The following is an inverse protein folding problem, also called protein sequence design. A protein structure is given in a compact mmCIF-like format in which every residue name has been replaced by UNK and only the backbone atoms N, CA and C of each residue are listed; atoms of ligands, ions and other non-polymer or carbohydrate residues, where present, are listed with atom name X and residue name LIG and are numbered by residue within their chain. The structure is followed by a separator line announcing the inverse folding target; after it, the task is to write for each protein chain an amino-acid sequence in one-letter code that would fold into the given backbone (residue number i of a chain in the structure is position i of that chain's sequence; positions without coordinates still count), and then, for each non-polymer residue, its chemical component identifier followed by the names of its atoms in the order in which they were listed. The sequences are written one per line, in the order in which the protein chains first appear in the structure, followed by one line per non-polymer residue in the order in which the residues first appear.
data_IF_900032472880
#
_entry.id   IF_900032472880
#
_cell.length_a   1.000
_cell.length_b   1.000
_cell.length_c   1.000
_cell.angle_alpha   90.00
_cell.angle_beta   90.00
_cell.angle_gamma   90.00
#
_symmetry.space_group_name_H-M   'P 1'
#
loop_
_entity.id
_entity.type
_entity.pdbx_description
1 polymer ?
#
# COMPACT_ATOMS: atom_id res chain seq x y z
N UNK A 1 18.08 -38.53 23.63
CA UNK A 1 17.83 -38.97 23.21
C UNK A 1 17.96 -37.35 21.77
N UNK A 2 17.69 -37.07 20.83
CA UNK A 2 18.58 -36.15 19.80
C UNK A 2 17.31 -36.28 18.86
N UNK A 3 17.15 -35.05 18.56
CA UNK A 3 16.68 -35.04 17.15
C UNK A 3 16.34 -33.48 17.31
N UNK A 4 16.70 -32.52 16.63
CA UNK A 4 17.12 -33.03 14.85
C UNK A 4 15.96 -33.08 14.18
N UNK A 5 16.19 -32.80 12.99
CA UNK A 5 15.97 -31.24 12.45
C UNK A 5 14.50 -30.95 11.76
N UNK A 6 14.35 -29.55 11.28
CA UNK A 6 15.70 -28.56 10.44
C UNK A 6 15.59 -27.48 10.43
N UNK A 7 16.51 -26.66 9.96
CA UNK A 7 16.34 -25.59 9.68
C UNK A 7 16.13 -25.49 7.68
N UNK A 8 15.21 -25.19 7.04
CA UNK A 8 15.53 -24.99 5.73
C UNK A 8 16.65 -24.43 5.52
N UNK A 9 17.72 -24.55 4.93
CA UNK A 9 18.81 -23.25 4.73
C UNK A 9 18.52 -22.43 3.16
N UNK A 10 19.04 -21.05 3.32
CA UNK A 10 18.68 -19.99 2.48
C UNK A 10 19.30 -20.53 0.75
N UNK A 11 20.12 -21.20 0.69
CA UNK A 11 20.43 -21.77 -0.79
C UNK A 11 19.65 -22.17 -1.77
N UNK A 12 18.92 -23.06 -0.83
CA UNK A 12 17.92 -24.01 -1.99
C UNK A 12 16.52 -23.18 -2.30
N UNK A 13 16.43 -22.06 -1.74
CA UNK A 13 15.51 -20.60 -2.44
C UNK A 13 15.70 -20.31 -3.68
N UNK A 14 17.26 -20.28 -3.76
CA UNK A 14 17.60 -19.69 -5.14
C UNK A 14 17.96 -20.71 -6.07
N UNK A 15 17.43 -21.77 -5.90
CA UNK A 15 17.74 -22.90 -6.84
C UNK A 15 16.18 -23.24 -7.64
N UNK A 16 15.19 -22.90 -6.93
CA UNK A 16 13.84 -22.97 -7.74
C UNK A 16 13.82 -21.48 -8.85
N UNK A 17 14.11 -20.62 -8.48
CA UNK A 17 14.32 -19.14 -9.00
C UNK A 17 15.19 -19.55 -10.81
N UNK A 18 16.10 -20.37 -10.79
CA UNK A 18 16.81 -20.58 -11.78
C UNK A 18 16.28 -22.14 -12.77
N UNK A 19 15.53 -22.76 -12.32
CA UNK A 19 15.35 -23.64 -13.07
C UNK A 19 13.40 -23.42 -13.98
N UNK A 20 13.17 -22.17 -14.00
CA UNK A 20 12.16 -21.09 -14.71
C UNK A 20 12.50 -20.33 -16.14
N UNK A 21 13.26 -20.90 -16.59
CA UNK A 21 14.34 -20.23 -18.03
C UNK A 21 14.98 -21.34 -18.71
N UNK A 22 14.66 -22.09 -19.54
CA UNK A 22 15.15 -22.31 -20.65
C UNK A 22 14.32 -23.32 -22.18
N UNK A 23 13.52 -22.93 -22.36
CA UNK A 23 12.88 -23.56 -23.83
C UNK A 23 12.46 -22.60 -24.91
N UNK A 24 13.09 -22.29 -25.55
CA UNK A 24 12.63 -21.64 -26.90
C UNK A 24 12.30 -23.17 -28.72
N UNK A 25 11.21 -22.19 -28.97
CA UNK A 25 10.95 -22.62 -30.15
C UNK A 25 10.06 -21.18 -30.90
N UNK A 26 11.32 -21.30 -31.76
CA UNK A 26 11.04 -19.68 -32.97
C UNK A 26 10.18 -20.73 -33.95
N UNK A 27 8.82 -20.30 -34.34
CA UNK A 27 8.23 -19.91 -35.15
C UNK A 27 7.52 -18.94 -36.16
N UNK A 28 8.10 -18.11 -37.06
CA UNK A 28 7.25 -16.90 -37.71
C UNK A 28 5.95 -17.44 -37.97
N UNK A 29 4.94 -16.26 -38.04
CA UNK A 29 4.34 -15.62 -39.67
C UNK A 29 3.90 -14.27 -39.26
N UNK A 30 3.65 -14.20 -40.19
CA UNK A 30 3.06 -12.39 -39.99
C UNK A 30 1.68 -13.14 -40.85
N UNK A 31 1.03 -11.41 -40.45
CA UNK A 31 0.16 -11.17 -41.17
C UNK A 31 -0.17 -9.71 -40.90
N UNK A 32 0.08 -8.66 -41.15
CA UNK A 32 -0.25 -7.27 -41.57
C UNK A 32 -1.94 -7.24 -41.05
N UNK A 33 -1.82 -6.15 -39.94
CA UNK A 33 -3.33 -5.16 -40.38
C UNK A 33 -2.33 -3.79 -39.33
N UNK A 34 -1.77 -2.92 -40.60
CA UNK A 34 -1.83 -1.92 -41.15
C UNK A 34 -3.58 -1.09 -40.40
N UNK A 35 -3.77 -0.19 -39.62
CA UNK A 35 -3.22 1.07 -39.87
C UNK A 35 -3.82 1.83 -38.25
N UNK A 36 -2.84 2.85 -38.23
CA UNK A 36 -3.46 3.97 -37.55
C UNK A 36 -3.75 3.97 -36.23
N UNK A 37 -3.33 4.30 -34.72
CA UNK A 37 -3.89 5.50 -34.12
C UNK A 37 -2.31 5.58 -33.59
N UNK A 38 -1.78 6.76 -34.03
CA UNK A 38 -0.66 7.80 -33.18
C UNK A 38 -0.89 8.53 -32.62
N UNK A 39 -1.85 8.22 -31.12
CA UNK A 39 -1.98 9.01 -30.21
C UNK A 39 -1.03 8.94 -28.85
N UNK A 40 -0.34 10.10 -29.29
CA UNK A 40 0.94 10.52 -28.06
C UNK A 40 0.02 11.09 -27.45
N UNK A 41 0.05 10.57 -25.99
CA UNK A 41 -0.68 10.83 -24.62
C UNK A 41 0.27 10.84 -24.16
N UNK A 42 1.09 12.17 -23.55
CA UNK A 42 2.19 12.19 -22.53
C UNK A 42 1.49 12.92 -21.68
N UNK A 43 0.52 12.52 -20.90
CA UNK A 43 -0.56 12.92 -19.92
C UNK A 43 -0.86 11.90 -18.48
N UNK A 44 -0.35 10.90 -18.83
CA UNK A 44 -0.83 9.70 -18.00
C UNK A 44 -0.13 9.48 -16.11
N UNK A 45 -0.09 11.06 -15.55
CA UNK A 45 0.69 11.25 -14.40
C UNK A 45 -0.22 12.60 -13.72
N UNK A 46 -1.21 12.26 -13.93
CA UNK A 46 -1.91 13.43 -12.69
C UNK A 46 -3.65 13.08 -12.84
N UNK A 47 -3.78 12.24 -11.17
CA UNK A 47 -4.44 12.05 -10.83
C UNK A 47 -4.49 11.16 -9.69
N UNK A 48 -4.18 11.55 -8.60
CA UNK A 48 -4.28 10.54 -7.43
C UNK A 48 -5.28 10.75 -6.84
N UNK A 49 -6.17 9.96 -6.27
CA UNK A 49 -7.54 9.89 -5.89
C UNK A 49 -7.87 10.64 -4.65
N UNK A 50 -8.84 11.44 -4.77
CA UNK A 50 -8.94 12.09 -3.98
C UNK A 50 -9.55 11.66 -2.80
N UNK A 51 -9.90 10.24 -2.97
CA UNK A 51 -10.73 9.75 -1.85
C UNK A 51 -9.74 9.10 -0.54
N UNK A 52 -10.69 8.94 0.49
CA UNK A 52 -10.37 7.94 1.57
C UNK A 52 -10.00 6.44 1.51
N UNK A 53 -8.67 5.92 1.36
CA UNK A 53 -8.40 4.42 1.09
C UNK A 53 -9.12 3.88 1.06
N UNK A 54 -9.31 3.66 3.11
CA UNK A 54 -10.43 2.71 4.16
C UNK A 54 -11.42 2.75 3.24
N UNK A 55 -12.50 3.67 2.83
CA UNK A 55 -13.83 3.86 2.90
C UNK A 55 -14.35 4.19 1.85
N UNK A 56 -13.67 5.00 0.80
CA UNK A 56 -13.76 5.45 -0.42
C UNK A 56 -14.54 7.44 -0.35
N UNK A 57 -14.71 7.40 1.29
CA UNK A 57 -15.31 9.21 0.84
C UNK A 57 -14.23 10.24 1.00
N UNK A 58 -14.59 10.97 -0.49
CA UNK A 58 -14.38 12.36 -0.73
C UNK A 58 -14.10 13.17 0.18
N UNK A 59 -14.77 13.39 1.28
CA UNK A 59 -14.84 14.50 2.15
C UNK A 59 -14.01 14.60 3.10
N UNK A 60 -13.08 15.91 3.01
CA UNK A 60 -12.44 16.28 4.32
C UNK A 60 -10.88 15.22 4.29
N UNK A 61 -10.60 14.43 3.33
CA UNK A 61 -9.06 13.69 3.33
C UNK A 61 -8.34 14.42 3.41
N UNK A 62 -7.60 13.86 4.25
CA UNK A 62 -5.74 14.26 4.93
C UNK A 62 -4.89 13.40 4.75
N UNK A 63 -3.50 13.45 4.19
CA UNK A 63 -2.39 12.41 4.35
C UNK A 63 -2.08 11.89 5.88
N UNK A 64 -1.74 10.95 6.10
CA UNK A 64 -1.61 10.21 7.73
C UNK A 64 -0.77 9.70 7.45
N UNK A 65 0.82 9.73 8.37
CA UNK A 65 1.50 8.65 8.15
C UNK A 65 0.89 7.60 9.39
N UNK A 66 1.24 6.09 8.92
CA UNK A 66 0.71 5.26 9.65
C UNK A 66 1.79 4.86 10.79
N UNK A 67 2.77 5.02 10.19
CA UNK A 67 4.18 4.85 11.00
C UNK A 67 4.66 6.54 11.56
N UNK A 68 5.00 7.03 12.73
CA UNK A 68 5.18 7.93 13.28
C UNK A 68 6.80 8.95 13.16
N UNK A 69 6.55 9.73 12.80
CA UNK A 69 7.59 10.41 12.20
C UNK A 69 9.11 10.76 13.55
N UNK A 70 7.99 10.62 15.08
CA UNK A 70 8.81 10.70 16.18
C UNK A 70 9.58 10.21 16.20
N UNK A 71 9.30 8.42 15.67
CA UNK A 71 10.57 7.49 15.74
C UNK A 71 11.77 7.88 15.36
N UNK A 72 11.55 8.49 13.80
CA UNK A 72 13.05 8.75 13.75
C UNK A 72 13.96 10.04 14.22
N UNK A 73 12.67 10.80 14.89
CA UNK A 73 13.05 12.46 15.71
C UNK A 73 13.98 12.36 16.53
N UNK A 74 13.80 11.13 17.03
CA UNK A 74 14.87 10.50 18.36
C UNK A 74 16.62 10.16 17.97
N UNK A 75 16.78 9.44 17.17
CA UNK A 75 17.76 9.74 16.02
C UNK A 75 18.31 10.96 15.76
N UNK A 76 17.53 11.91 14.47
CA UNK A 76 18.19 13.30 14.03
C UNK A 76 19.17 14.00 15.11
N UNK A 77 19.69 13.10 16.70
CA UNK A 77 20.44 13.79 17.14
C UNK A 77 22.15 13.49 17.23
N UNK A 78 22.04 11.95 16.52
CA UNK A 78 23.15 11.35 16.58
C UNK A 78 23.85 11.09 15.15
N UNK A 79 22.31 11.30 14.32
CA UNK A 79 23.69 11.19 13.03
C UNK A 79 22.85 11.81 11.86
N UNK A 80 22.91 13.05 10.66
CA UNK A 80 21.75 13.39 10.08
C UNK A 80 22.64 13.01 8.45
N UNK A 81 23.82 12.54 8.69
CA UNK A 81 24.41 11.76 7.54
C UNK A 81 24.11 10.37 7.30
N UNK A 82 24.41 9.34 8.61
CA UNK A 82 24.07 8.19 8.09
C UNK A 82 23.28 7.36 7.12
N UNK A 83 23.21 6.39 6.49
CA UNK A 83 22.83 5.35 5.79
C UNK A 83 21.36 5.50 6.14
N UNK A 84 21.62 4.35 7.80
CA UNK A 84 20.48 4.19 8.39
C UNK A 84 19.16 5.19 8.80
N UNK A 85 19.58 6.87 9.12
CA UNK A 85 18.73 7.83 8.95
C UNK A 85 18.33 7.73 7.48
N UNK A 86 18.56 7.96 6.46
CA UNK A 86 18.31 8.28 5.56
C UNK A 86 16.64 7.34 4.91
N UNK A 87 17.26 5.90 5.01
CA UNK A 87 16.66 4.55 5.02
C UNK A 87 15.75 4.84 5.42
N UNK A 88 15.63 4.84 7.20
CA UNK A 88 14.42 4.95 8.06
C UNK A 88 13.76 6.29 7.73
N UNK A 89 13.99 7.35 7.03
CA UNK A 89 13.00 8.67 6.52
C UNK A 89 12.27 8.22 5.88
N UNK A 90 12.67 7.57 4.88
CA UNK A 90 11.92 7.29 3.26
C UNK A 90 11.01 5.93 3.66
N UNK A 91 11.23 5.21 4.70
CA UNK A 91 9.99 4.06 4.85
C UNK A 91 9.06 4.60 5.72
N UNK A 92 9.14 5.94 6.27
CA UNK A 92 7.76 6.42 6.71
C UNK A 92 7.34 7.61 5.61
N UNK A 93 8.12 7.95 4.74
CA UNK A 93 7.53 8.88 4.02
C UNK A 93 6.62 7.59 2.51
N UNK A 94 6.92 6.12 2.24
CA UNK A 94 6.13 5.14 2.14
C UNK A 94 4.84 5.32 2.44
N UNK A 95 5.01 4.59 3.76
CA UNK A 95 3.80 4.47 4.75
C UNK A 95 2.54 5.46 4.60
N UNK A 96 2.55 6.44 3.50
CA UNK A 96 1.12 7.46 3.92
C UNK A 96 0.15 7.54 3.38
N UNK A 97 -0.86 7.13 4.17
CA UNK A 97 -2.41 6.81 3.68
C UNK A 97 -3.39 7.92 3.69
N UNK A 98 -4.00 8.04 2.39
CA UNK A 98 -5.21 9.25 2.07
C UNK A 98 -6.31 8.57 3.40
N UNK A 99 -7.19 9.46 4.48
CA UNK A 99 -7.82 9.23 5.36
C UNK A 99 -8.95 10.57 5.61
N UNK A 100 -10.07 9.95 5.85
CA UNK A 100 -11.37 11.01 5.98
C UNK A 100 -10.99 11.12 7.30
N UNK A 101 -11.77 12.48 7.89
CA UNK A 101 -11.40 12.50 9.49
C UNK A 101 -12.34 11.78 10.23
N UNK A 102 -13.47 10.99 9.85
CA UNK A 102 -14.00 9.83 10.46
C UNK A 102 -13.18 8.27 10.61
N UNK A 103 -12.35 8.32 9.35
CA UNK A 103 -11.70 6.96 9.64
C UNK A 103 -10.52 7.51 10.41
N UNK A 104 -9.99 8.09 9.85
CA UNK A 104 -8.53 8.49 10.75
C UNK A 104 -8.89 8.74 12.48
N UNK A 105 -9.96 8.73 12.48
CA UNK A 105 -10.61 8.73 14.35
C UNK A 105 -10.61 7.70 14.58
N UNK A 106 -11.62 7.07 13.69
CA UNK A 106 -11.36 5.37 14.07
C UNK A 106 -10.17 4.56 13.88
N UNK A 107 -9.37 4.36 13.07
CA UNK A 107 -7.56 4.30 13.19
C UNK A 107 -7.23 4.32 14.83
N UNK A 108 -7.07 5.36 14.74
CA UNK A 108 -6.72 5.98 16.18
C UNK A 108 -7.01 5.23 17.70
N UNK A 109 -8.52 5.00 17.60
CA UNK A 109 -9.53 4.38 18.40
C UNK A 109 -9.41 2.91 18.66
N UNK A 110 -8.55 2.47 17.28
CA UNK A 110 -8.59 0.34 17.70
C UNK A 110 -7.10 0.62 17.47
N UNK A 111 -5.82 1.13 16.72
CA UNK A 111 -5.05 0.82 17.03
C UNK A 111 -4.07 1.85 17.39
N UNK A 112 -3.32 2.28 18.50
CA UNK A 112 -1.66 2.32 18.72
C UNK A 112 -1.07 2.71 17.90
N UNK A 113 -0.37 3.66 17.97
CA UNK A 113 0.90 3.71 17.15
C UNK A 113 2.13 2.41 16.70
N UNK A 114 2.10 1.50 18.03
CA UNK A 114 2.85 1.11 17.77
C UNK A 114 2.03 -0.21 16.80
N UNK A 115 1.29 -0.97 17.18
CA UNK A 115 0.37 -1.40 16.36
C UNK A 115 0.29 -1.07 14.50
N UNK A 116 0.44 -0.06 14.39
CA UNK A 116 0.61 0.48 13.12
C UNK A 116 1.35 0.58 12.39
N UNK A 117 2.63 0.47 13.46
CA UNK A 117 4.15 0.35 13.29
C UNK A 117 4.72 -1.27 12.39
N UNK A 118 4.09 -1.97 13.11
CA UNK A 118 4.44 -3.47 13.75
C UNK A 118 3.86 -4.51 12.77
N UNK A 119 2.14 -4.06 12.87
CA UNK A 119 1.52 -5.30 12.31
C UNK A 119 1.15 -4.70 11.31
N UNK A 120 0.10 -3.62 11.20
CA UNK A 120 -0.70 -2.65 10.08
C UNK A 120 0.06 -1.37 9.53
N UNK A 121 0.66 -1.76 8.62
CA UNK A 121 1.21 -1.69 8.09
C UNK A 121 1.21 -0.33 6.93
N UNK A 122 -0.25 -0.87 6.22
CA UNK A 122 -0.59 -0.96 4.70
C UNK A 122 -1.81 -0.43 5.29
N UNK A 123 -2.53 -0.09 4.34
CA UNK A 123 -4.48 0.19 3.95
C UNK A 123 -4.82 -1.19 4.26
N UNK A 124 -4.33 -1.93 3.63
CA UNK A 124 -4.87 -3.44 3.33
C UNK A 124 -4.82 -3.99 4.73
N UNK A 125 -4.34 -4.60 5.32
CA UNK A 125 -3.75 -5.25 6.59
C UNK A 125 -4.80 -4.30 7.59
N UNK A 126 -4.92 -2.78 7.53
CA UNK A 126 -5.79 -2.37 8.35
C UNK A 126 -7.24 -2.54 8.21
N UNK A 127 -7.84 -3.30 6.85
CA UNK A 127 -9.06 -3.53 6.10
C UNK A 127 -9.32 -4.47 6.72
N UNK A 128 -8.03 -5.43 7.14
CA UNK A 128 -8.41 -7.20 7.43
C UNK A 128 -8.80 -7.15 8.54
N UNK A 129 -8.76 -6.21 9.69
CA UNK A 129 -8.73 -6.02 11.03
C UNK A 129 -10.49 -6.55 11.29
N UNK A 130 -11.10 -7.23 12.31
CA UNK A 130 -12.38 -7.44 12.37
C UNK A 130 -13.11 -6.04 12.77
N UNK A 131 -12.90 -5.54 13.41
CA UNK A 131 -13.49 -4.26 14.04
C UNK A 131 -13.48 -3.05 12.68
N UNK A 132 -12.27 -2.75 11.82
CA UNK A 132 -12.55 -2.38 10.85
C UNK A 132 -13.35 -3.04 9.36
N UNK A 133 -13.83 -4.16 9.47
CA UNK A 133 -14.12 -4.48 8.67
C UNK A 133 -15.86 -4.41 8.47
N UNK A 134 -16.44 -5.11 10.10
CA UNK A 134 -17.65 -4.49 10.59
C UNK A 134 -17.90 -2.38 10.05
N UNK A 135 -17.13 -1.72 10.54
CA UNK A 135 -17.08 -0.40 10.54
C UNK A 135 -17.02 0.07 9.44
N UNK A 136 -16.21 -0.64 8.40
CA UNK A 136 -16.14 -0.30 6.98
C UNK A 136 -17.30 -0.96 5.79
N UNK A 137 -17.79 -1.66 6.02
CA UNK A 137 -19.23 -2.05 5.21
C UNK A 137 -19.98 -1.11 5.94
N UNK A 138 -20.40 -0.50 6.84
CA UNK A 138 -21.71 0.00 7.48
C UNK A 138 -21.31 1.55 7.00
N UNK A 139 -19.29 2.15 6.73
CA UNK A 139 -18.97 3.35 6.30
C UNK A 139 -19.29 3.64 5.11
N UNK A 140 -18.80 2.26 3.93
CA UNK A 140 -19.10 2.40 2.24
C UNK A 140 -20.52 2.38 2.03
N UNK A 141 -21.06 1.69 2.70
CA UNK A 141 -23.01 2.39 2.80
C UNK A 141 -23.13 3.04 2.53
N UNK A 142 -23.10 4.09 3.66
CA UNK A 142 -23.07 5.56 3.85
C UNK A 142 -22.66 6.82 2.65
N UNK A 143 -21.54 5.98 1.86
CA UNK A 143 -20.66 6.76 0.86
C UNK A 143 -21.49 7.16 -0.48
N UNK A 144 -21.94 5.66 -0.44
CA UNK A 144 -22.35 5.43 -1.99
C UNK A 144 -23.55 6.27 -1.93
N UNK A 145 -24.86 5.97 -0.54
CA UNK A 145 -26.02 6.97 -0.36
C UNK A 145 -25.41 8.57 -0.76
N UNK A 146 -24.53 8.94 0.20
CA UNK A 146 -24.51 10.06 -0.62
C UNK A 146 -24.13 10.84 -1.46
N UNK A 147 -22.79 9.58 -1.75
CA UNK A 147 -22.66 9.91 -3.75
C UNK A 147 -24.21 10.01 -4.53
N UNK A 148 -24.49 9.37 -4.32
CA UNK A 148 -26.04 8.99 -5.30
C UNK A 148 -26.93 10.43 -5.21
N UNK A 149 -26.99 11.09 -3.94
CA UNK A 149 -27.67 12.11 -3.33
C UNK A 149 -26.77 13.63 -4.02
N UNK A 150 -25.82 13.13 -4.20
CA UNK A 150 -24.76 14.70 -5.07
C UNK A 150 -25.29 14.43 -6.73
N UNK A 151 -24.96 13.19 -6.94
CA UNK A 151 -25.59 12.79 -8.25
C UNK A 151 -27.32 13.35 -8.79
N UNK A 152 -28.07 13.09 -7.84
CA UNK A 152 -29.51 13.57 -7.74
C UNK A 152 -29.57 15.35 -7.65
N UNK A 153 -28.50 16.08 -8.00
CA UNK A 153 -28.76 17.55 -7.55
C UNK A 153 -27.85 18.35 -8.40
#
# INVERSE_FOLDING_TARGET
MSNSDDLLNDEDYLAYLTQSSDSEEDLSNNNTIEEQSKTNNKNSQKNKPKECELCGDWRRTSLHHLIPKLIIKREKKRSRKSKKYKERRSFTEVHLVRLCKYCHSKLHKCFTHKELSEQYSTPDLICEHPDMIKYLKWKKKKVIHDLKKKENK
#
